data_IF_573551876167
#
_entry.id   IF_573551876167
#
_cell.length_a   1.000
_cell.length_b   1.000
_cell.length_c   1.000
_cell.angle_alpha   90.00
_cell.angle_beta   90.00
_cell.angle_gamma   90.00
#
_symmetry.space_group_name_H-M   'P 1'
#
loop_
_entity.id
_entity.type
_entity.pdbx_description
1 polymer ?
#
# COMPACT_ATOMS: atom_id res chain seq x y z
N UNK A 1 17.81 4.62 24.70
CA UNK A 1 16.56 5.33 24.49
C UNK A 1 15.41 4.29 23.99
N UNK A 2 14.39 5.01 24.87
CA UNK A 2 13.53 3.87 24.36
C UNK A 2 12.51 4.84 23.32
N UNK A 3 12.16 3.94 22.24
CA UNK A 3 11.37 4.58 21.47
C UNK A 3 10.06 3.45 20.99
N UNK A 4 8.83 4.42 21.12
CA UNK A 4 7.65 3.91 20.69
C UNK A 4 7.51 4.15 19.01
N UNK A 5 6.86 2.97 18.17
CA UNK A 5 6.60 2.84 17.08
C UNK A 5 4.70 2.33 16.72
N UNK A 6 4.51 3.32 16.00
CA UNK A 6 2.70 2.95 16.09
C UNK A 6 2.38 3.02 15.12
N UNK A 7 1.73 2.13 14.53
CA UNK A 7 0.68 2.13 13.27
C UNK A 7 -0.81 2.60 13.49
N UNK A 8 -1.08 3.43 13.05
CA UNK A 8 -2.15 4.30 13.56
C UNK A 8 -3.48 3.87 13.07
N UNK A 9 -4.57 3.96 13.02
CA UNK A 9 -6.05 3.86 13.11
C UNK A 9 -5.94 4.52 11.54
N UNK A 10 -6.91 3.92 10.96
CA UNK A 10 -7.43 4.33 9.66
C UNK A 10 -8.72 4.65 9.94
N UNK A 11 -9.35 5.94 9.13
CA UNK A 11 -10.33 6.62 8.70
C UNK A 11 -11.07 6.17 7.84
N UNK A 12 -11.94 5.41 7.35
CA UNK A 12 -12.41 5.14 6.06
C UNK A 12 -14.14 4.80 6.03
N UNK A 13 -14.37 5.02 4.34
CA UNK A 13 -15.47 3.74 4.52
C UNK A 13 -15.38 2.66 4.25
N UNK A 14 -14.34 2.17 3.83
CA UNK A 14 -14.04 0.61 4.11
C UNK A 14 -12.51 0.63 3.81
N UNK A 15 -11.82 -0.59 4.93
CA UNK A 15 -10.38 -1.05 4.94
C UNK A 15 -10.73 -2.27 5.40
N UNK A 16 -9.29 -3.00 4.70
CA UNK A 16 -9.28 -4.39 5.03
C UNK A 16 -7.56 -4.63 4.93
N UNK A 17 -7.54 -5.91 5.39
CA UNK A 17 -6.02 -6.17 5.58
C UNK A 17 -5.90 -7.39 3.73
N UNK A 18 -5.42 -6.32 3.01
CA UNK A 18 -4.79 -6.98 1.39
C UNK A 18 -3.39 -7.10 1.53
N UNK A 19 -2.73 -7.59 2.61
CA UNK A 19 -1.58 -7.52 2.55
C UNK A 19 -0.65 -6.22 2.87
N UNK A 20 -1.91 -6.04 4.47
CA UNK A 20 -1.12 -4.74 4.65
C UNK A 20 0.04 -4.85 5.50
N UNK A 21 1.06 -4.43 5.49
CA UNK A 21 2.02 -4.29 6.49
C UNK A 21 2.47 -3.24 6.36
N UNK A 22 3.12 -2.68 7.87
CA UNK A 22 3.89 -0.99 7.85
C UNK A 22 4.98 -0.84 8.08
N UNK A 23 5.55 -1.57 6.68
CA UNK A 23 6.67 -1.68 6.14
C UNK A 23 7.78 -0.59 5.99
N UNK A 24 7.32 0.55 5.92
CA UNK A 24 8.01 2.05 6.27
C UNK A 24 8.50 1.89 7.90
N UNK A 25 7.79 1.75 8.53
CA UNK A 25 7.69 1.64 9.71
C UNK A 25 8.62 0.62 10.65
N UNK A 26 8.73 -1.04 10.15
CA UNK A 26 9.51 -1.88 9.96
C UNK A 26 10.57 -1.37 9.98
N UNK A 27 10.68 -0.87 8.64
CA UNK A 27 12.47 -0.37 8.46
C UNK A 27 12.91 1.17 9.37
N UNK A 28 12.08 1.72 10.04
CA UNK A 28 12.39 2.30 10.89
C UNK A 28 12.85 1.54 12.00
N UNK A 29 12.38 0.77 12.27
CA UNK A 29 12.88 -0.33 13.85
C UNK A 29 14.28 -0.80 13.09
N UNK A 30 14.48 -1.35 12.03
CA UNK A 30 15.65 -2.31 11.64
C UNK A 30 16.56 -0.79 11.22
N UNK A 31 16.07 0.15 11.09
CA UNK A 31 17.54 1.51 11.48
C UNK A 31 17.82 1.39 12.71
N UNK A 32 16.65 1.71 13.59
CA UNK A 32 17.22 2.32 14.86
C UNK A 32 18.08 0.97 15.93
N UNK A 33 17.64 -0.33 15.10
CA UNK A 33 18.07 -1.13 15.72
C UNK A 33 19.73 -1.40 15.62
N UNK A 34 19.91 -0.36 14.81
CA UNK A 34 22.01 -0.52 15.46
C UNK A 34 22.07 0.57 16.26
N UNK A 35 21.37 1.30 17.15
CA UNK A 35 21.45 1.79 18.04
C UNK A 35 21.44 1.68 19.39
N UNK A 36 21.84 2.08 20.44
CA UNK A 36 21.43 1.73 21.95
C UNK A 36 19.82 2.41 22.25
N UNK A 37 18.92 1.69 21.57
CA UNK A 37 17.33 2.16 21.32
C UNK A 37 16.93 0.66 22.19
N UNK A 38 15.64 0.87 22.99
CA UNK A 38 14.69 -0.34 23.08
C UNK A 38 13.68 0.25 22.33
N UNK A 39 13.44 -0.99 21.60
CA UNK A 39 12.26 -0.51 20.01
C UNK A 39 10.75 -1.50 21.01
N UNK A 40 9.75 -0.30 20.79
CA UNK A 40 8.60 -1.11 21.30
C UNK A 40 7.41 -0.51 19.87
N UNK A 41 6.68 -1.38 19.89
CA UNK A 41 5.81 -1.35 18.38
C UNK A 41 4.43 -1.11 19.28
N UNK A 42 3.33 -1.03 18.82
CA UNK A 42 1.80 -0.82 18.88
C UNK A 42 1.46 -0.88 17.03
N UNK A 43 0.61 -1.92 16.47
CA UNK A 43 -0.14 -1.81 16.24
C UNK A 43 -1.63 -1.64 15.85
N UNK A 44 -2.09 -0.32 15.87
CA UNK A 44 -3.53 -0.52 15.69
C UNK A 44 -4.43 -1.13 14.85
N UNK A 45 -3.47 -1.80 14.03
CA UNK A 45 -4.59 -2.38 12.39
C UNK A 45 -4.54 -4.00 12.63
N UNK A 46 -3.98 -4.10 13.93
CA UNK A 46 -4.55 -5.90 14.45
C UNK A 46 -5.57 -6.94 13.07
N UNK A 47 -4.96 -7.51 12.78
CA UNK A 47 -6.48 -8.44 11.88
C UNK A 47 -7.16 -9.43 13.00
N UNK A 48 -8.52 -9.05 13.11
CA UNK A 48 -9.59 -9.89 13.94
C UNK A 48 -9.86 -11.21 13.30
N UNK A 49 -10.33 -10.96 11.67
CA UNK A 49 -10.89 -11.80 11.05
C UNK A 49 -9.97 -12.41 9.92
N UNK A 50 -9.44 -13.64 9.96
CA UNK A 50 -8.43 -14.17 8.94
C UNK A 50 -9.46 -14.28 8.38
N UNK A 51 -8.25 -14.63 6.75
CA UNK A 51 -9.31 -15.25 5.56
C UNK A 51 -7.40 -15.57 4.77
N UNK A 52 -7.60 -16.13 3.98
CA UNK A 52 -6.83 -16.87 2.84
C UNK A 52 -5.61 -15.68 2.88
N UNK A 53 -4.20 -16.49 3.46
CA UNK A 53 -3.13 -16.09 3.63
C UNK A 53 -2.81 -15.00 4.01
N UNK A 54 -3.32 -14.66 5.63
CA UNK A 54 -3.18 -13.83 5.85
C UNK A 54 -3.55 -12.43 5.79
N UNK A 55 -4.27 -12.48 4.88
CA UNK A 55 -5.51 -10.83 4.74
C UNK A 55 -6.38 -11.70 5.88
N UNK A 56 -7.34 -10.37 5.85
CA UNK A 56 -8.52 -10.61 6.58
C UNK A 56 -9.21 -9.12 6.80
N UNK A 57 -10.02 -9.19 7.88
CA UNK A 57 -10.74 -7.72 8.58
C UNK A 57 -10.09 -7.12 9.84
N UNK A 58 -9.86 -5.94 9.73
CA UNK A 58 -10.22 -5.00 11.21
C UNK A 58 -10.99 -5.10 12.05
N UNK A 59 -11.05 -4.97 13.20
CA UNK A 59 -12.39 -4.60 13.93
C UNK A 59 -12.45 -2.97 13.57
N UNK A 60 -13.80 -2.73 13.41
CA UNK A 60 -14.24 -1.54 13.25
C UNK A 60 -15.08 -1.00 14.27
N UNK A 61 -15.23 0.38 14.03
CA UNK A 61 -15.93 1.18 15.03
C UNK A 61 -16.64 2.28 14.19
N UNK A 62 -18.31 2.03 13.89
CA UNK A 62 -18.84 3.51 13.46
C UNK A 62 -17.92 5.06 14.32
N UNK A 63 -17.61 6.12 13.71
CA UNK A 63 -17.45 7.44 14.53
C UNK A 63 -18.31 8.38 13.57
N UNK A 64 -18.41 9.78 14.12
CA UNK A 64 -18.31 10.79 13.80
C UNK A 64 -18.14 11.16 12.19
N UNK A 65 -18.89 10.89 11.20
CA UNK A 65 -18.48 11.41 10.24
C UNK A 65 -18.40 13.00 10.07
N UNK A 66 -16.68 13.34 9.46
CA UNK A 66 -16.63 14.72 9.03
C UNK A 66 -17.76 15.48 8.33
N UNK A 67 -17.55 16.61 8.62
CA UNK A 67 -18.94 17.67 7.69
C UNK A 67 -18.75 17.61 6.35
N UNK A 68 -17.10 17.41 5.94
CA UNK A 68 -17.39 17.13 4.27
C UNK A 68 -17.72 16.31 3.82
N UNK A 69 -18.26 15.28 4.12
CA UNK A 69 -18.60 14.11 4.10
C UNK A 69 -19.38 13.87 4.01
N UNK A 70 -20.57 14.93 4.68
CA UNK A 70 -22.30 14.55 5.31
C UNK A 70 -22.81 14.07 3.96
N UNK A 71 -22.73 14.55 3.11
CA UNK A 71 -23.48 13.94 1.59
C UNK A 71 -23.17 12.67 0.84
N UNK A 72 -21.68 12.18 1.66
CA UNK A 72 -21.83 10.77 1.25
C UNK A 72 -22.67 9.29 2.00
N UNK A 73 -23.47 8.42 1.18
CA UNK A 73 -24.19 7.54 1.78
C UNK A 73 -23.79 6.68 2.26
N UNK A 74 -22.18 6.69 3.33
CA UNK A 74 -22.00 5.54 3.69
C UNK A 74 -21.53 5.79 4.59
N UNK A 75 -21.36 4.45 5.66
CA UNK A 75 -20.95 4.47 7.31
C UNK A 75 -19.35 5.23 7.27
N UNK A 76 -19.25 6.04 7.93
CA UNK A 76 -17.21 6.21 8.36
C UNK A 76 -17.04 5.71 9.68
N UNK A 77 -16.10 4.74 9.20
CA UNK A 77 -15.33 4.18 10.77
C UNK A 77 -14.27 4.43 10.74
N UNK A 78 -13.72 3.90 12.00
CA UNK A 78 -12.07 3.90 12.30
C UNK A 78 -12.25 2.50 12.20
N UNK A 79 -10.91 1.86 12.26
CA UNK A 79 -10.20 0.50 11.78
C UNK A 79 -9.33 0.51 12.37
N UNK A 80 -9.35 -0.75 13.29
CA UNK A 80 -8.24 -1.21 14.29
C UNK A 80 -8.85 -1.17 15.64
N UNK A 81 -7.79 -1.35 16.59
CA UNK A 81 -8.12 -1.61 17.97
C UNK A 81 -8.81 -0.65 18.81
N UNK A 82 -9.69 -1.33 19.69
CA UNK A 82 -10.33 0.60 20.30
C UNK A 82 -9.60 1.11 20.97
N UNK A 83 -10.13 2.46 21.38
CA UNK A 83 -9.25 3.26 22.24
C UNK A 83 -8.45 2.65 23.57
N UNK A 84 -9.93 2.26 24.03
CA UNK A 84 -9.25 1.74 25.42
C UNK A 84 -8.57 0.58 24.91
N UNK A 85 -8.60 -0.38 24.19
CA UNK A 85 -7.38 -1.01 24.30
C UNK A 85 -5.46 -0.78 24.20
N UNK A 86 -6.11 0.75 23.31
CA UNK A 86 -4.88 1.21 22.85
C UNK A 86 -4.49 2.02 23.98
N UNK A 87 -5.31 2.56 24.43
CA UNK A 87 -4.62 3.08 25.72
C UNK A 87 -4.48 1.78 26.90
N UNK A 88 -4.53 1.36 26.86
CA UNK A 88 -4.24 0.26 27.95
C UNK A 88 -2.94 -0.33 27.69
N UNK A 89 -2.34 -0.68 25.89
CA UNK A 89 -1.37 -1.05 25.44
C UNK A 89 0.06 0.64 26.34
N UNK A 90 -0.44 0.96 26.00
CA UNK A 90 0.18 2.55 25.71
C UNK A 90 0.60 2.60 27.47
N UNK A 91 -0.09 2.88 28.21
CA UNK A 91 -0.16 3.07 29.87
C UNK A 91 0.90 1.73 30.33
N UNK A 92 0.92 0.41 29.49
CA UNK A 92 1.77 -0.65 29.89
C UNK A 92 3.00 -0.42 29.76
N UNK A 93 3.48 0.37 28.42
CA UNK A 93 4.86 0.82 28.03
C UNK A 93 5.69 2.16 28.46
N UNK A 94 4.84 3.14 28.88
CA UNK A 94 5.32 4.35 29.23
C UNK A 94 6.08 4.35 30.73
N UNK A 95 7.34 5.23 30.74
CA UNK A 95 7.57 6.20 29.82
C UNK A 95 8.36 5.85 28.65
N UNK A 96 8.25 6.28 27.61
CA UNK A 96 8.98 6.32 26.09
C UNK A 96 9.78 7.95 26.10
N UNK A 97 10.58 8.04 25.37
CA UNK A 97 11.52 8.71 25.25
C UNK A 97 11.16 9.57 23.42
N UNK A 98 11.01 9.03 23.00
CA UNK A 98 10.13 9.05 21.45
C UNK A 98 9.09 8.43 21.01
N UNK A 99 8.61 8.77 20.15
CA UNK A 99 7.28 8.42 19.67
C UNK A 99 7.55 8.30 17.70
N UNK A 100 7.22 7.34 17.07
CA UNK A 100 7.48 7.59 15.57
C UNK A 100 5.89 6.78 14.90
N UNK A 101 5.08 7.39 14.54
CA UNK A 101 3.78 7.26 13.99
C UNK A 101 3.86 7.41 12.63
N UNK A 102 4.08 5.79 11.95
CA UNK A 102 3.12 5.78 10.84
C UNK A 102 2.41 6.48 9.68
N UNK A 103 2.04 7.14 8.21
CA UNK A 103 0.83 7.78 7.57
C UNK A 103 1.28 7.10 6.18
N UNK A 104 0.05 6.87 5.79
CA UNK A 104 -0.01 6.17 4.09
C UNK A 104 -1.37 7.02 3.04
N UNK A 105 -2.06 6.74 3.41
CA UNK A 105 -3.00 6.94 2.40
C UNK A 105 -3.23 8.84 2.90
N UNK A 106 -3.15 9.84 1.72
CA UNK A 106 -3.28 11.38 2.46
C UNK A 106 -4.67 11.13 3.02
N UNK A 107 -5.64 10.64 2.99
CA UNK A 107 -6.54 10.91 3.38
C UNK A 107 -7.18 9.90 4.67
N UNK A 108 -6.88 9.19 5.23
CA UNK A 108 -6.12 8.70 6.58
C UNK A 108 -6.01 9.43 7.17
N UNK A 109 -5.49 10.69 7.34
CA UNK A 109 -4.97 11.73 8.33
C UNK A 109 -5.39 11.82 9.46
N UNK A 110 -7.25 11.60 9.65
CA UNK A 110 -7.97 12.07 10.51
C UNK A 110 -7.91 10.44 11.65
N UNK A 111 -7.01 9.36 11.07
CA UNK A 111 -7.15 8.40 11.80
C UNK A 111 -5.54 8.51 12.69
N UNK A 112 -4.32 9.08 11.71
CA UNK A 112 -3.18 9.72 12.27
C UNK A 112 -3.47 10.59 13.33
N UNK A 113 -4.15 11.60 12.93
CA UNK A 113 -4.64 12.84 14.22
C UNK A 113 -5.15 12.03 15.37
N UNK A 114 -5.98 10.92 15.21
CA UNK A 114 -6.52 10.44 16.41
C UNK A 114 -5.72 9.83 17.40
N UNK A 115 -5.03 9.27 16.56
CA UNK A 115 -3.78 8.24 17.45
C UNK A 115 -2.62 9.44 18.01
N UNK A 116 -2.02 10.30 17.12
CA UNK A 116 -1.21 11.19 18.05
C UNK A 116 -2.35 12.23 19.35
N UNK A 117 -3.65 12.44 18.96
CA UNK A 117 -3.81 12.97 20.10
C UNK A 117 -4.49 11.86 21.63
N UNK A 118 -4.44 10.91 21.15
CA UNK A 118 -4.80 9.37 21.93
C UNK A 118 -3.26 9.22 22.71
N UNK A 119 -2.11 9.69 22.25
CA UNK A 119 -0.70 9.50 22.68
C UNK A 119 -0.81 10.69 23.46
N UNK A 120 -1.06 12.22 22.86
CA UNK A 120 -0.71 12.80 23.94
C UNK A 120 -1.41 13.23 25.46
N UNK A 121 -2.15 12.41 25.80
CA UNK A 121 -3.12 12.30 26.76
C UNK A 121 -2.33 11.42 28.03
N UNK A 122 -1.43 10.95 27.27
CA UNK A 122 -0.48 9.94 28.08
C UNK A 122 1.26 10.13 28.22
N UNK A 123 1.65 10.23 27.28
CA UNK A 123 3.14 10.83 26.45
C UNK A 123 3.29 12.30 26.89
N UNK A 124 2.21 13.19 26.92
CA UNK A 124 2.40 14.82 27.17
C UNK A 124 3.03 15.30 26.14
N UNK A 125 4.45 15.68 26.55
CA UNK A 125 5.37 16.81 25.73
C UNK A 125 6.65 15.69 25.38
N UNK A 126 6.39 14.20 25.18
CA UNK A 126 7.07 13.38 24.65
C UNK A 126 7.50 13.87 22.96
N UNK A 127 8.24 13.54 22.51
CA UNK A 127 8.09 14.03 20.74
C UNK A 127 8.27 13.19 20.01
N UNK A 128 6.77 13.43 18.95
CA UNK A 128 6.47 12.54 17.73
C UNK A 128 6.71 13.15 16.79
N UNK A 129 7.09 12.04 16.20
CA UNK A 129 8.09 11.81 14.95
C UNK A 129 6.74 11.15 13.53
N UNK A 130 6.02 11.78 12.69
CA UNK A 130 5.44 11.25 11.85
C UNK A 130 6.31 10.74 10.35
N UNK A 131 6.03 9.61 9.79
CA UNK A 131 6.99 9.53 8.58
C UNK A 131 6.10 8.93 7.67
N UNK A 132 6.55 8.53 6.68
CA UNK A 132 5.50 7.88 5.41
C UNK A 132 4.97 8.52 4.20
N UNK A 133 3.94 8.30 3.50
CA UNK A 133 3.55 8.62 2.38
C UNK A 133 3.13 9.84 2.56
N UNK A 134 1.62 10.16 3.49
CA UNK A 134 1.24 11.68 3.77
C UNK A 134 2.16 12.25 4.26
N UNK A 135 2.78 12.23 5.36
CA UNK A 135 3.85 12.71 5.61
C UNK A 135 4.95 13.73 4.39
N UNK A 136 5.31 12.87 3.70
CA UNK A 136 6.17 13.11 2.87
C UNK A 136 5.21 14.03 1.47
N UNK A 137 4.01 13.55 0.80
CA UNK A 137 3.37 14.05 -0.20
C UNK A 137 2.63 15.68 0.53
N UNK A 138 2.27 15.55 1.93
CA UNK A 138 1.63 16.58 2.29
C UNK A 138 1.75 17.07 3.43
N UNK A 139 3.21 17.50 3.41
CA UNK A 139 3.68 17.87 4.89
C UNK A 139 3.36 18.73 5.94
N UNK A 140 2.83 19.90 5.18
CA UNK A 140 2.47 21.38 5.45
C UNK A 140 0.97 21.05 6.25
N UNK A 141 0.15 19.89 5.22
CA UNK A 141 -0.72 19.99 5.72
C UNK A 141 -0.38 18.75 7.40
N UNK A 142 -0.22 18.13 7.03
CA UNK A 142 0.43 16.90 8.18
C UNK A 142 0.89 17.68 9.97
N UNK A 143 2.08 18.86 9.68
CA UNK A 143 2.24 19.62 10.35
C UNK A 143 1.14 20.77 11.17
N UNK A 144 -0.08 20.80 10.20
CA UNK A 144 -1.20 21.78 10.48
C UNK A 144 -2.45 20.94 10.96
N UNK A 145 -2.27 19.36 10.62
CA UNK A 145 -3.49 18.51 11.26
C UNK A 145 -3.02 17.59 12.11
N UNK A 146 -2.12 16.96 12.57
CA UNK A 146 -1.74 16.06 13.38
C UNK A 146 -1.14 16.22 14.41
N UNK A 147 -0.63 17.47 15.03
CA UNK A 147 -0.29 17.53 16.15
C UNK A 147 1.05 16.72 16.19
N UNK A 148 2.10 16.64 15.48
CA UNK A 148 3.13 15.81 15.79
C UNK A 148 4.69 17.09 15.84
N UNK A 149 5.00 17.00 16.38
CA UNK A 149 6.73 17.86 16.73
C UNK A 149 7.05 18.29 15.30
N UNK A 150 7.73 16.64 14.76
CA UNK A 150 8.55 16.80 13.53
C UNK A 150 7.35 15.55 12.09
N UNK A 151 7.51 16.32 11.66
CA UNK A 151 6.99 15.74 9.94
C UNK A 151 8.23 15.77 8.48
N UNK A 152 8.62 13.96 9.50
CA UNK A 152 9.61 13.52 8.68
C UNK A 152 9.53 13.15 7.00
N UNK A 153 10.17 13.88 6.11
CA UNK A 153 10.34 13.58 4.34
C UNK A 153 11.35 12.45 4.00
N UNK A 154 10.91 12.09 3.32
CA UNK A 154 12.33 10.85 2.48
C UNK A 154 12.61 9.30 3.35
N UNK A 155 13.46 8.81 2.81
CA UNK A 155 13.66 7.31 3.25
C UNK A 155 14.50 7.55 4.49
N UNK A 156 14.56 6.46 5.39
CA UNK A 156 14.96 6.41 6.68
C UNK A 156 16.57 6.76 6.63
N UNK A 157 16.94 6.10 6.02
CA UNK A 157 18.56 6.26 5.62
C UNK A 157 19.03 7.86 5.62
N UNK A 158 18.47 8.56 4.91
CA UNK A 158 18.54 9.66 4.42
C UNK A 158 18.51 11.10 5.36
N UNK A 159 17.93 10.94 6.17
CA UNK A 159 18.06 11.78 7.55
C UNK A 159 17.28 11.98 8.91
N UNK A 160 16.66 10.51 9.09
CA UNK A 160 15.76 10.18 10.31
C UNK A 160 16.94 10.70 10.93
N UNK A 161 18.34 10.00 11.31
CA UNK A 161 19.12 10.47 12.53
C UNK A 161 19.23 12.18 12.66
N UNK A 162 19.81 12.96 11.90
CA UNK A 162 19.43 14.24 11.90
C UNK A 162 18.40 14.72 12.52
N UNK A 163 16.92 14.22 12.19
CA UNK A 163 15.68 14.53 12.77
C UNK A 163 15.65 14.36 14.08
N UNK A 164 16.06 13.19 14.97
CA UNK A 164 16.14 12.74 15.78
C UNK A 164 16.89 13.88 17.02
N UNK A 165 17.96 14.10 16.27
CA UNK A 165 19.55 14.47 17.03
C UNK A 165 18.81 16.01 16.87
N UNK A 166 18.04 16.48 16.68
CA UNK A 166 17.16 17.73 16.78
C UNK A 166 16.59 17.86 17.47
N UNK A 167 15.44 17.04 18.22
CA UNK A 167 15.17 16.40 19.46
C UNK A 167 15.62 16.59 20.36
N UNK A 168 17.09 16.66 19.97
CA UNK A 168 17.76 16.70 21.47
C UNK A 168 18.26 14.92 22.14
N UNK A 169 18.76 14.24 21.28
CA UNK A 169 18.82 13.02 21.31
C UNK A 169 19.82 12.54 20.51
N UNK A 170 21.02 12.05 21.35
CA UNK A 170 21.63 11.27 20.74
C UNK A 170 21.83 9.75 20.49
N UNK A 171 22.03 9.40 18.91
CA UNK A 171 22.35 8.00 18.64
C UNK A 171 23.34 7.60 18.59
N UNK A 172 23.73 6.33 19.82
CA UNK A 172 24.94 5.76 20.06
C UNK A 172 24.94 4.62 19.20
N UNK A 173 25.77 4.55 18.52
CA UNK A 173 25.80 3.28 17.66
C UNK A 173 26.39 2.17 18.15
N UNK A 174 25.61 0.80 18.11
CA UNK A 174 26.70 -0.21 18.95
C UNK A 174 26.63 -1.80 18.24
N UNK A 175 25.81 -1.77 17.49
CA UNK A 175 25.87 -3.34 16.49
C UNK A 175 25.77 -2.47 14.88
N UNK A 176 25.68 -3.64 13.92
CA UNK A 176 25.19 -3.45 12.73
C UNK A 176 23.71 -3.35 12.51
N UNK A 177 22.96 -2.73 11.76
CA UNK A 177 21.40 -2.79 11.20
C UNK A 177 20.72 -4.34 11.57
N UNK A 178 19.82 -4.82 12.46
CA UNK A 178 19.32 -6.24 11.92
C UNK A 178 18.28 -5.85 11.27
N UNK A 179 17.96 -6.75 10.67
CA UNK A 179 16.49 -6.47 9.77
C UNK A 179 15.49 -7.18 11.06
N UNK A 180 14.27 -6.15 10.08
CA UNK A 180 12.94 -6.09 11.08
C UNK A 180 12.39 -7.44 11.36
N UNK A 181 12.50 -8.53 10.89
CA UNK A 181 11.89 -9.90 11.10
C UNK A 181 12.85 -10.06 11.87
N UNK A 182 14.10 -10.17 12.49
CA UNK A 182 14.33 -10.59 13.06
C UNK A 182 13.85 -9.43 15.14
N UNK A 183 13.70 -8.67 15.04
CA UNK A 183 13.57 -7.88 16.00
C UNK A 183 11.82 -8.22 16.74
N UNK A 184 11.67 -9.57 16.07
CA UNK A 184 10.14 -10.04 16.77
C UNK A 184 9.03 -8.94 16.51
N UNK A 185 8.96 -8.12 15.56
CA UNK A 185 8.00 -7.19 15.29
C UNK A 185 6.85 -7.59 13.90
N UNK A 186 7.41 -8.16 13.48
CA UNK A 186 6.39 -9.17 12.29
C UNK A 186 5.08 -9.71 12.74
N UNK A 187 4.07 -9.23 13.26
CA UNK A 187 2.76 -9.73 13.38
C UNK A 187 2.11 -10.05 12.63
N UNK A 188 2.33 -9.86 11.60
CA UNK A 188 1.57 -10.34 9.71
C UNK A 188 1.93 -11.91 9.89
N UNK A 189 0.47 -12.76 9.81
CA UNK A 189 0.93 -14.29 8.91
C UNK A 189 1.76 -14.29 7.59
N UNK A 190 2.24 -13.09 7.39
CA UNK A 190 2.49 -12.83 5.45
C UNK A 190 3.73 -12.09 5.81
N UNK A 191 4.88 -12.00 5.02
CA UNK A 191 6.06 -11.24 4.86
C UNK A 191 6.00 -10.05 4.17
N UNK A 192 6.13 -8.89 4.17
CA UNK A 192 6.22 -7.62 2.79
C UNK A 192 7.44 -8.07 2.44
N UNK A 193 7.94 -8.25 1.24
CA UNK A 193 8.90 -8.38 -0.04
C UNK A 193 8.66 -7.12 -0.78
N UNK A 194 10.50 -6.09 -0.51
CA UNK A 194 10.36 -5.15 -0.86
C UNK A 194 11.63 -5.38 -1.80
N UNK A 195 11.85 -6.21 -3.01
CA UNK A 195 12.76 -6.42 -4.09
C UNK A 195 13.08 -4.89 -4.39
N UNK A 196 12.88 -4.15 -5.17
CA UNK A 196 13.27 -2.93 -5.55
C UNK A 196 12.19 -1.49 -4.76
N UNK A 197 13.14 0.03 -4.99
CA UNK A 197 12.82 0.49 -4.38
C UNK A 197 11.91 1.24 -5.65
N UNK A 198 11.07 2.40 -5.48
CA UNK A 198 11.01 3.29 -6.55
C UNK A 198 10.27 2.61 -8.16
N UNK A 199 9.98 3.45 -9.01
CA UNK A 199 9.89 2.84 -10.39
C UNK A 199 10.11 3.48 -11.83
N UNK A 200 10.46 3.31 -12.84
CA UNK A 200 10.95 3.92 -14.04
C UNK A 200 9.82 4.52 -14.66
N UNK A 201 8.81 3.82 -14.17
CA UNK A 201 7.59 4.85 -15.52
C UNK A 201 7.11 6.19 -14.29
N UNK A 202 6.31 6.65 -15.49
CA UNK A 202 5.87 7.72 -15.20
C UNK A 202 4.34 8.19 -15.22
N UNK A 203 3.59 7.11 -14.62
CA UNK A 203 1.88 6.97 -14.81
C UNK A 203 1.56 8.48 -14.13
N UNK A 204 0.60 9.20 -15.10
CA UNK A 204 0.35 10.16 -14.60
C UNK A 204 -0.82 10.48 -12.84
N UNK A 205 -0.80 9.62 -12.43
CA UNK A 205 -1.98 9.71 -10.96
C UNK A 205 -1.16 9.04 -10.49
N UNK A 206 0.02 8.34 -10.54
CA UNK A 206 0.91 7.75 -9.77
C UNK A 206 1.81 8.73 -8.72
N UNK A 207 2.49 8.24 -7.82
CA UNK A 207 3.20 8.83 -6.78
C UNK A 207 4.64 8.35 -6.74
N UNK A 208 4.73 7.03 -7.15
CA UNK A 208 6.16 6.24 -6.51
C UNK A 208 6.96 7.25 -7.33
N UNK A 209 7.25 7.80 -7.79
CA UNK A 209 8.60 9.12 -8.56
C UNK A 209 8.26 10.07 -7.78
N UNK A 210 7.62 10.45 -6.87
CA UNK A 210 7.75 11.51 -5.65
C UNK A 210 7.69 11.11 -4.33
N UNK A 211 7.88 9.67 -4.07
CA UNK A 211 8.03 8.93 -3.06
C UNK A 211 9.81 8.67 -3.63
N UNK A 212 10.26 7.68 -4.28
CA UNK A 212 11.35 7.37 -4.40
C UNK A 212 11.91 7.87 -5.59
N UNK A 213 12.87 9.22 -5.98
CA UNK A 213 13.14 9.57 -7.29
C UNK A 213 14.19 8.52 -8.09
N UNK A 214 14.99 7.29 -7.66
CA UNK A 214 15.70 6.95 -7.79
C UNK A 214 14.93 5.28 -7.88
N UNK A 215 15.02 4.38 -9.09
CA UNK A 215 14.93 2.77 -8.81
C UNK A 215 15.83 2.09 -8.99
N UNK A 216 16.19 1.41 -7.37
CA UNK A 216 17.29 1.39 -6.73
C UNK A 216 16.56 -0.42 -6.49
N UNK A 217 17.24 -1.61 -7.16
CA UNK A 217 17.02 -3.04 -6.39
C UNK A 217 18.20 -3.68 -5.52
N UNK A 218 17.98 -4.14 -4.83
CA UNK A 218 18.39 -5.19 -4.22
C UNK A 218 19.16 -6.56 -5.09
N UNK A 219 19.93 -6.81 -4.77
CA UNK A 219 20.58 -8.51 -5.69
C UNK A 219 19.57 -9.26 -5.15
N UNK A 220 19.09 -10.31 -6.27
CA UNK A 220 18.75 -11.62 -6.39
C UNK A 220 19.00 -12.30 -4.84
N UNK A 221 20.52 -12.45 -5.02
CA UNK A 221 20.96 -12.92 -3.55
C UNK A 221 20.42 -12.71 -2.72
N UNK A 222 20.54 -10.95 -2.11
CA UNK A 222 20.24 -10.51 -1.06
C UNK A 222 18.58 -10.71 -0.71
N UNK A 223 17.93 -10.65 -1.69
CA UNK A 223 16.26 -10.72 -1.50
C UNK A 223 15.90 -12.89 -1.52
N UNK A 224 16.79 -13.62 -1.92
CA UNK A 224 16.53 -14.49 -1.82
C UNK A 224 16.76 -15.12 -0.21
N UNK A 225 18.24 -14.56 0.38
CA UNK A 225 18.41 -14.76 1.43
C UNK A 225 17.17 -13.77 2.44
N UNK A 226 16.61 -13.57 2.23
CA UNK A 226 15.71 -12.41 2.88
C UNK A 226 14.82 -13.50 3.09
N UNK A 227 14.55 -14.33 1.96
CA UNK A 227 13.25 -15.00 1.78
C UNK A 227 13.84 -16.37 2.47
N UNK A 228 14.83 -16.95 2.52
CA UNK A 228 15.08 -18.53 2.68
C UNK A 228 15.09 -18.12 4.39
N UNK A 229 15.90 -16.61 4.81
CA UNK A 229 15.64 -16.67 6.27
C UNK A 229 14.04 -16.33 6.95
N UNK A 230 13.70 -15.96 6.33
CA UNK A 230 11.96 -15.67 6.65
C UNK A 230 11.36 -16.94 6.41
N UNK A 231 11.29 -17.83 6.03
CA UNK A 231 11.41 -19.44 5.36
C UNK A 231 11.68 -20.03 6.88
N UNK A 232 12.66 -20.17 7.25
CA UNK A 232 13.51 -20.29 8.23
C UNK A 232 12.48 -20.06 9.85
N UNK A 233 11.87 -18.97 9.82
CA UNK A 233 11.19 -18.21 10.82
C UNK A 233 9.91 -18.87 10.84
N UNK A 234 9.04 -19.41 10.18
CA UNK A 234 8.43 -19.97 9.85
C UNK A 234 7.14 -19.47 8.83
N UNK A 235 7.77 -18.20 8.18
CA UNK A 235 6.80 -17.59 7.26
C UNK A 235 6.33 -18.39 6.42
N UNK A 236 5.01 -18.54 5.56
CA UNK A 236 4.69 -19.20 3.92
C UNK A 236 4.59 -17.93 3.13
N UNK A 237 3.53 -17.36 3.31
CA UNK A 237 3.22 -16.19 2.28
C UNK A 237 4.13 -14.90 2.40
N UNK A 238 4.70 -14.61 1.03
CA UNK A 238 5.27 -13.86 0.88
C UNK A 238 4.20 -12.61 0.07
N UNK A 239 4.28 -11.37 0.27
CA UNK A 239 3.69 -10.10 -0.74
C UNK A 239 4.51 -9.13 -1.18
N UNK A 240 5.12 -9.36 -2.15
CA UNK A 240 5.51 -8.08 -3.05
C UNK A 240 5.21 -6.74 -3.14
N UNK A 241 5.57 -5.78 -2.17
CA UNK A 241 5.59 -4.50 -2.10
C UNK A 241 6.32 -3.50 -3.64
N UNK A 242 6.93 -4.23 -4.51
CA UNK A 242 7.64 -2.98 -5.88
C UNK A 242 6.46 -2.87 -6.59
N UNK A 243 6.63 -1.40 -6.70
CA UNK A 243 5.76 -0.10 -7.80
C UNK A 243 5.97 -1.30 -9.42
N UNK A 244 7.24 -2.03 -9.38
CA UNK A 244 7.78 -2.54 -10.72
C UNK A 244 8.56 -4.11 -11.06
N UNK A 245 7.72 -4.40 -9.96
CA UNK A 245 8.51 -6.06 -10.03
C UNK A 245 9.09 -6.57 -10.87
N UNK A 246 8.24 -6.65 -12.28
CA UNK A 246 8.81 -7.18 -13.45
C UNK A 246 9.58 -6.60 -14.51
N UNK A 247 10.38 -5.14 -13.96
CA UNK A 247 11.14 -4.39 -14.90
C UNK A 247 12.55 -5.61 -14.85
N UNK A 248 12.90 -5.52 -16.19
CA UNK A 248 14.50 -6.76 -16.17
C UNK A 248 14.57 -7.67 -15.51
N UNK A 249 13.25 -8.67 -15.59
CA UNK A 249 12.25 -9.86 -14.99
C UNK A 249 14.10 -10.92 -15.12
N UNK A 250 14.55 -11.25 -16.17
CA UNK A 250 15.98 -11.30 -16.14
C UNK A 250 16.85 -11.70 -15.47
N UNK A 251 17.28 -10.48 -15.30
CA UNK A 251 18.66 -10.10 -14.18
C UNK A 251 18.22 -9.95 -12.79
N UNK A 252 16.96 -9.96 -12.54
CA UNK A 252 15.88 -9.65 -11.33
C UNK A 252 15.17 -11.46 -10.58
N UNK A 253 13.67 -11.04 -10.95
CA UNK A 253 12.70 -11.83 -10.48
C UNK A 253 13.37 -13.40 -11.11
N UNK A 254 13.16 -13.60 -12.15
CA UNK A 254 13.74 -15.19 -12.58
C UNK A 254 14.78 -15.56 -11.79
N UNK A 255 15.86 -15.37 -11.36
CA UNK A 255 17.21 -15.76 -10.79
C UNK A 255 16.53 -16.34 -9.22
N UNK A 256 15.72 -14.74 -8.87
CA UNK A 256 15.43 -15.05 -7.51
C UNK A 256 14.33 -16.44 -7.71
N UNK A 257 13.39 -16.29 -8.17
CA UNK A 257 12.37 -17.36 -8.39
C UNK A 257 12.68 -19.35 -8.75
N UNK A 258 14.05 -19.14 -9.97
CA UNK A 258 15.31 -20.34 -10.16
C UNK A 258 15.74 -20.84 -8.63
N UNK A 259 16.14 -20.14 -7.96
CA UNK A 259 17.22 -20.75 -6.47
C UNK A 259 15.57 -21.15 -5.53
N UNK A 260 14.46 -19.87 -5.42
CA UNK A 260 13.49 -20.63 -4.20
C UNK A 260 12.87 -21.81 -5.29
N UNK A 261 13.00 -22.47 -6.45
CA UNK A 261 12.83 -23.67 -6.91
C UNK A 261 13.42 -24.68 -6.59
N UNK A 262 15.18 -24.09 -6.98
CA UNK A 262 15.96 -25.07 -6.98
C UNK A 262 16.50 -25.61 -5.23
N UNK A 263 15.78 -24.69 -4.24
CA UNK A 263 16.36 -25.29 -2.80
C UNK A 263 14.89 -25.55 -2.59
N UNK A 264 14.03 -25.88 -3.29
CA UNK A 264 12.57 -26.48 -2.90
C UNK A 264 11.82 -26.18 -1.62
N UNK A 265 11.79 -24.39 -1.67
CA UNK A 265 10.93 -23.76 -0.48
C UNK A 265 9.47 -24.08 -0.78
N UNK A 266 8.75 -24.61 0.11
CA UNK A 266 7.47 -24.00 0.30
C UNK A 266 6.47 -23.49 0.60
N UNK A 267 6.89 -21.85 -0.39
CA UNK A 267 6.02 -20.87 0.15
C UNK A 267 5.04 -20.34 -1.12
N UNK A 268 4.48 -19.11 -0.81
CA UNK A 268 3.40 -18.90 -1.60
C UNK A 268 3.71 -17.60 -1.82
N UNK A 269 3.71 -16.58 -2.87
CA UNK A 269 3.83 -15.41 -3.64
C UNK A 269 2.76 -15.16 -3.46
N UNK A 270 2.62 -13.48 -3.79
CA UNK A 270 1.89 -12.78 -3.97
C UNK A 270 2.05 -11.38 -4.50
N UNK A 271 1.46 -11.27 -5.69
CA UNK A 271 1.71 -9.54 -6.05
C UNK A 271 0.40 -8.27 -5.98
N UNK A 272 0.22 -8.26 -4.57
CA UNK A 272 -1.30 -7.59 -4.60
C UNK A 272 -1.00 -5.82 -5.21
N UNK A 273 -0.20 -5.03 -5.48
CA UNK A 273 0.37 -4.26 -6.56
C UNK A 273 0.03 -4.66 -8.04
N UNK A 274 -0.40 -3.41 -8.71
CA UNK A 274 -0.90 -4.10 -10.44
C UNK A 274 0.58 -4.37 -10.78
N UNK A 275 0.64 -5.24 -10.97
CA UNK A 275 1.89 -5.71 -12.32
C UNK A 275 1.95 -5.10 -13.62
N UNK A 276 2.90 -4.53 -13.98
CA UNK A 276 3.26 -4.90 -15.43
C UNK A 276 3.40 -6.02 -16.55
N UNK A 277 2.11 -5.76 -17.28
CA UNK A 277 1.68 -7.36 -18.13
C UNK A 277 2.70 -7.22 -19.55
N UNK A 278 3.63 -6.08 -20.19
CA UNK A 278 4.21 -6.27 -21.10
C UNK A 278 5.63 -6.76 -20.88
N UNK A 279 5.90 -7.20 -19.62
CA UNK A 279 7.21 -8.27 -19.09
C UNK A 279 6.62 -9.74 -18.97
N UNK A 280 5.69 -10.18 -19.12
CA UNK A 280 5.56 -11.12 -19.18
C UNK A 280 5.73 -11.95 -19.99
N UNK A 281 6.63 -12.76 -20.53
CA UNK A 281 7.02 -14.43 -20.76
C UNK A 281 6.84 -15.72 -20.72
N UNK A 282 7.00 -16.50 -21.71
CA UNK A 282 6.22 -18.20 -21.02
C UNK A 282 6.88 -18.29 -19.94
N UNK A 283 8.66 -18.34 -20.25
CA UNK A 283 9.60 -18.45 -19.12
C UNK A 283 9.31 -17.94 -17.99
N UNK A 284 8.95 -16.34 -17.43
CA UNK A 284 8.67 -15.80 -16.24
C UNK A 284 7.04 -16.73 -15.79
N UNK A 285 6.11 -16.38 -17.15
CA UNK A 285 4.81 -17.30 -16.63
C UNK A 285 5.16 -18.84 -15.43
N UNK A 286 5.99 -19.21 -15.95
CA UNK A 286 6.59 -20.72 -15.83
C UNK A 286 6.93 -20.92 -14.66
N UNK A 287 7.82 -19.74 -14.47
CA UNK A 287 8.40 -19.68 -13.06
C UNK A 287 7.75 -19.29 -12.09
N UNK A 288 7.17 -18.11 -12.45
CA UNK A 288 5.75 -17.67 -11.27
C UNK A 288 5.11 -19.22 -10.96
N UNK A 289 4.45 -19.63 -11.53
CA UNK A 289 3.81 -21.09 -11.76
C UNK A 289 3.94 -22.05 -10.74
N UNK A 290 5.62 -22.43 -10.98
CA UNK A 290 6.69 -23.59 -10.45
C UNK A 290 6.92 -22.71 -8.93
N UNK A 291 6.91 -21.81 -8.74
CA UNK A 291 7.50 -21.45 -7.53
C UNK A 291 6.09 -20.55 -6.53
N UNK A 292 4.75 -21.46 -7.24
CA UNK A 292 3.59 -20.98 -6.46
C UNK A 292 3.48 -19.75 -6.21
N UNK A 293 3.02 -19.05 -6.98
CA UNK A 293 2.35 -17.61 -7.25
C UNK A 293 0.60 -17.69 -6.61
N UNK A 294 0.19 -17.32 -5.84
CA UNK A 294 -1.29 -17.45 -5.54
C UNK A 294 -1.95 -16.43 -6.18
N UNK A 295 -1.46 -15.18 -5.78
CA UNK A 295 -2.31 -13.97 -6.31
C UNK A 295 -1.23 -13.00 -7.18
N UNK A 296 -2.31 -13.16 -8.17
CA UNK A 296 -1.69 -12.19 -9.47
C UNK A 296 -2.34 -11.06 -9.42
N UNK A 297 -2.15 -9.79 -9.56
CA UNK A 297 -2.97 -8.33 -9.77
C UNK A 297 -2.17 -7.99 -10.82
N UNK A 298 -2.81 -7.84 -12.12
CA UNK A 298 -2.36 -7.07 -13.48
C UNK A 298 -3.12 -5.77 -13.93
N UNK A 299 -2.14 -4.93 -13.86
CA UNK A 299 -2.89 -3.81 -14.27
C UNK A 299 -2.74 -3.82 -16.10
N UNK A 300 -4.37 -3.01 -16.01
CA UNK A 300 -4.98 -2.84 -17.15
C UNK A 300 -5.71 -1.06 -17.07
N UNK A 301 -5.93 -0.66 -15.49
CA UNK A 301 -7.01 0.29 -15.89
C UNK A 301 -7.56 0.56 -16.68
N UNK A 302 -7.24 0.80 -17.98
CA UNK A 302 -8.36 1.22 -18.71
C UNK A 302 -8.50 0.46 -20.07
N UNK A 303 -9.65 0.40 -20.79
CA UNK A 303 -9.13 -0.40 -21.97
C UNK A 303 -9.55 0.98 -23.02
N UNK A 304 -9.52 2.14 -23.35
CA UNK A 304 -9.45 3.33 -23.86
C UNK A 304 -7.59 3.50 -24.45
N UNK A 305 -7.44 3.07 -25.86
CA UNK A 305 -6.21 3.51 -25.83
C UNK A 305 -5.77 4.97 -25.69
N UNK A 306 -6.38 6.20 -25.91
CA UNK A 306 -6.20 7.39 -26.05
C UNK A 306 -6.05 7.26 -23.96
N UNK A 307 -6.39 6.74 -23.49
CA UNK A 307 -6.61 7.53 -21.80
C UNK A 307 -5.46 6.43 -21.47
N UNK A 308 -5.02 4.92 -21.92
CA UNK A 308 -4.13 4.63 -21.64
C UNK A 308 -2.25 5.30 -22.21
N UNK A 309 -2.73 6.12 -22.93
CA UNK A 309 -1.44 6.76 -23.79
C UNK A 309 -1.39 7.93 -22.75
N UNK A 310 -2.74 9.02 -22.37
CA UNK A 310 -2.32 9.80 -21.55
C UNK A 310 -2.11 9.90 -20.42
N UNK A 311 -2.88 8.15 -19.82
CA UNK A 311 -1.72 8.09 -18.12
C UNK A 311 -0.66 7.72 -18.01
N UNK A 312 0.13 7.53 -18.91
CA UNK A 312 1.69 7.00 -18.90
C UNK A 312 2.13 5.72 -19.77
N UNK A 313 1.13 5.24 -20.82
CA UNK A 313 1.49 4.25 -21.41
C UNK A 313 1.94 2.75 -20.58
N UNK A 314 1.57 2.68 -19.57
CA UNK A 314 2.00 1.88 -19.08
C UNK A 314 1.52 0.10 -19.66
N UNK A 315 0.50 0.27 -20.08
CA UNK A 315 -0.15 -1.40 -20.89
C UNK A 315 -0.88 -0.99 -22.26
N UNK A 316 -0.75 -1.71 -23.37
CA UNK A 316 -1.98 -1.90 -23.99
C UNK A 316 -2.92 -2.94 -24.20
N UNK A 317 -3.81 -2.60 -24.43
CA UNK A 317 -5.07 -3.87 -24.10
C UNK A 317 -4.33 -5.22 -24.96
N UNK A 318 -3.65 -4.71 -26.12
CA UNK A 318 -3.08 -6.20 -26.85
C UNK A 318 -1.72 -7.17 -26.36
N UNK A 319 -0.69 -6.10 -25.63
CA UNK A 319 -0.18 -6.52 -24.57
C UNK A 319 -0.72 -7.39 -23.55
N UNK A 320 -2.11 -6.59 -22.81
CA UNK A 320 -2.60 -7.30 -21.71
C UNK A 320 -3.16 -8.62 -22.06
N UNK A 321 -4.14 -8.88 -23.35
CA UNK A 321 -4.24 -9.84 -23.60
C UNK A 321 -3.49 -10.86 -23.90
N UNK A 322 -2.41 -10.63 -24.62
CA UNK A 322 -1.18 -11.90 -24.63
C UNK A 322 -0.55 -12.13 -23.49
N UNK A 323 -0.88 -11.29 -22.42
CA UNK A 323 0.19 -11.49 -20.97
C UNK A 323 -0.96 -12.70 -20.37
N UNK A 324 -2.43 -12.29 -20.22
CA UNK A 324 -3.28 -13.36 -19.90
C UNK A 324 -3.49 -14.50 -20.37
N UNK A 325 -2.72 -15.09 -21.76
CA UNK A 325 -3.10 -15.80 -22.63
C UNK A 325 -1.62 -16.88 -22.02
N UNK A 326 -0.30 -16.10 -22.29
CA UNK A 326 1.13 -16.56 -21.24
C UNK A 326 0.68 -17.19 -20.11
N UNK A 327 -0.60 -16.15 -19.36
CA UNK A 327 -0.65 -17.32 -18.14
C UNK A 327 -1.51 -18.32 -17.26
N UNK A 328 -2.24 -18.20 -18.78
CA UNK A 328 -3.35 -18.97 -18.83
C UNK A 328 -2.59 -20.55 -19.34
N UNK A 329 -1.94 -20.81 -20.50
CA UNK A 329 -1.03 -21.64 -20.99
C UNK A 329 -0.04 -21.78 -19.88
N UNK A 330 0.37 -21.11 -19.18
CA UNK A 330 1.19 -21.75 -18.37
C UNK A 330 0.21 -22.56 -16.61
N UNK A 331 -0.90 -21.97 -16.67
CA UNK A 331 -1.70 -23.12 -15.48
C UNK A 331 -2.63 -22.22 -14.47
N UNK A 332 -2.08 -21.17 -15.08
CA UNK A 332 -3.19 -20.02 -13.72
C UNK A 332 -4.45 -20.03 -14.13
N UNK A 333 -5.60 -19.71 -13.07
CA UNK A 333 -6.92 -19.90 -12.80
C UNK A 333 -6.99 -18.81 -12.56
N UNK A 334 -8.41 -18.71 -13.24
CA UNK A 334 -9.84 -16.93 -13.18
C UNK A 334 -9.35 -16.73 -11.68
N UNK A 335 -9.09 -17.72 -10.49
CA UNK A 335 -9.43 -16.87 -9.34
C UNK A 335 -7.61 -16.48 -8.49
N UNK A 336 -6.70 -17.01 -9.16
CA UNK A 336 -5.42 -16.58 -9.12
C UNK A 336 -4.79 -15.39 -10.10
N UNK A 337 -5.21 -15.17 -11.49
CA UNK A 337 -5.45 -13.93 -12.30
C UNK A 337 -6.44 -12.80 -11.57
N UNK A 338 -6.26 -11.81 -11.07
CA UNK A 338 -7.18 -10.44 -10.93
C UNK A 338 -6.28 -9.53 -11.64
N UNK A 339 -7.81 -8.47 -12.39
CA UNK A 339 -7.09 -7.63 -13.30
C UNK A 339 -7.88 -6.22 -12.27
N UNK A 340 -6.73 -5.51 -12.54
CA UNK A 340 -7.45 -4.01 -11.98
C UNK A 340 -8.13 -3.32 -13.02
N UNK A 341 -8.93 -2.81 -13.03
CA UNK A 341 -10.05 -2.13 -13.98
C UNK A 341 -10.43 -0.97 -13.34
N UNK A 342 -9.57 0.30 -13.23
CA UNK A 342 -10.38 1.85 -12.66
C UNK A 342 -11.24 2.26 -13.36
N UNK A 343 -12.27 3.20 -12.55
CA UNK A 343 -13.27 3.96 -12.91
C UNK A 343 -13.05 5.07 -11.88
N UNK A 344 -13.87 6.30 -12.61
CA UNK A 344 -13.93 7.40 -11.76
C UNK A 344 -12.85 8.22 -12.55
N UNK A 345 -11.81 7.74 -13.29
CA UNK A 345 -10.63 8.66 -14.23
C UNK A 345 -11.36 9.98 -14.24
N UNK A 346 -10.85 10.67 -14.42
CA UNK A 346 -11.18 11.98 -15.27
C UNK A 346 -11.47 11.92 -16.27
N UNK A 347 -13.18 12.51 -16.91
CA UNK A 347 -12.93 12.36 -18.10
C UNK A 347 -13.85 11.08 -18.54
N UNK A 348 -13.46 10.04 -17.99
CA UNK A 348 -14.36 8.37 -18.06
C UNK A 348 -15.29 8.17 -18.16
N UNK A 349 -16.21 8.09 -18.79
CA UNK A 349 -17.82 7.33 -18.53
C UNK A 349 -17.69 6.29 -18.48
N UNK A 350 -19.14 5.97 -17.77
CA UNK A 350 -19.12 4.57 -17.43
C UNK A 350 -19.23 3.47 -18.10
N UNK A 351 -19.37 3.86 -19.66
CA UNK A 351 -19.94 2.83 -20.59
C UNK A 351 -17.99 2.04 -21.15
N UNK A 352 -17.26 2.98 -21.11
CA UNK A 352 -15.69 2.38 -20.85
C UNK A 352 -15.60 1.45 -19.99
N UNK A 353 -16.18 1.97 -18.93
CA UNK A 353 -15.90 0.63 -17.52
C UNK A 353 -16.96 -0.48 -17.98
N UNK A 354 -18.01 -0.37 -18.47
CA UNK A 354 -18.74 -1.26 -18.81
C UNK A 354 -18.15 -2.41 -20.12
N UNK A 355 -17.64 -1.57 -21.16
CA UNK A 355 -16.68 -2.54 -22.13
C UNK A 355 -15.60 -2.96 -21.34
N UNK A 356 -14.98 -2.61 -20.87
CA UNK A 356 -13.77 -3.32 -19.91
C UNK A 356 -13.83 -4.12 -19.13
N UNK A 357 -15.41 -4.06 -18.42
CA UNK A 357 -15.51 -5.46 -17.74
C UNK A 357 -16.19 -6.78 -19.05
N UNK A 358 -16.73 -6.66 -19.95
CA UNK A 358 -17.20 -7.53 -20.90
C UNK A 358 -15.83 -7.90 -21.92
N UNK A 359 -14.54 -7.19 -21.95
CA UNK A 359 -13.03 -7.63 -21.90
C UNK A 359 -12.99 -8.79 -21.20
N UNK A 360 -12.51 -7.88 -19.83
CA UNK A 360 -12.39 -9.19 -18.64
C UNK A 360 -13.18 -9.92 -19.07
N UNK A 361 -14.22 -10.52 -19.01
CA UNK A 361 -15.20 -11.41 -18.79
C UNK A 361 -15.09 -12.39 -19.64
N UNK A 362 -14.89 -11.85 -21.03
CA UNK A 362 -14.34 -12.70 -22.06
C UNK A 362 -13.03 -13.69 -22.01
N UNK A 363 -12.00 -12.90 -21.62
CA UNK A 363 -10.71 -13.05 -20.95
C UNK A 363 -10.38 -14.30 -19.73
N UNK A 364 -11.84 -14.64 -19.17
CA UNK A 364 -12.47 -15.27 -18.05
C UNK A 364 -11.30 -15.31 -16.96
N UNK A 365 -11.23 -13.73 -16.74
CA UNK A 365 -10.20 -13.15 -15.55
C UNK A 365 -11.20 -12.84 -14.10
N UNK A 366 -10.39 -12.76 -13.36
CA UNK A 366 -10.80 -12.34 -11.68
C UNK A 366 -10.79 -10.54 -12.22
N UNK A 367 -12.08 -9.77 -12.12
CA UNK A 367 -12.11 -8.88 -11.51
C UNK A 367 -12.29 -7.92 -10.80
N UNK A 368 -11.46 -6.85 -10.58
CA UNK A 368 -11.04 -6.25 -9.59
C UNK A 368 -11.46 -4.52 -9.63
N UNK A 369 -12.87 -4.05 -9.74
CA UNK A 369 -12.95 -2.74 -9.96
C UNK A 369 -12.34 -1.96 -8.68
N UNK A 370 -11.69 -0.93 -9.43
CA UNK A 370 -10.68 -0.29 -8.26
C UNK A 370 -11.22 1.49 -8.74
N UNK A 371 -11.35 2.04 -7.50
CA UNK A 371 -11.96 3.30 -7.39
C UNK A 371 -10.43 4.34 -7.30
N UNK A 372 -10.64 5.02 -8.72
CA UNK A 372 -9.49 6.62 -8.53
C UNK A 372 -9.41 7.12 -7.69
N UNK A 373 -8.41 7.90 -6.89
CA UNK A 373 -8.13 8.46 -5.77
C UNK A 373 -7.04 9.33 -6.49
N UNK A 374 -7.48 10.98 -6.71
CA UNK A 374 -6.21 11.68 -7.42
C UNK A 374 -5.41 11.98 -5.80
N UNK A 375 -3.80 11.65 -6.27
CA UNK A 375 -3.10 11.82 -5.33
C UNK A 375 -2.26 13.57 -4.98
N UNK A 376 -1.96 14.12 -4.32
CA UNK A 376 -1.36 15.41 -4.46
C UNK A 376 -0.40 15.39 -4.81
N UNK A 377 0.23 16.53 -5.31
CA UNK A 377 1.33 16.46 -6.54
C UNK A 377 1.70 15.77 -7.36
N UNK A 378 0.84 14.80 -7.72
CA UNK A 378 1.06 14.12 -9.22
C UNK A 378 0.66 15.01 -10.83
N UNK A 379 0.94 14.56 -11.74
CA UNK A 379 0.67 15.25 -13.14
C UNK A 379 -0.60 15.45 -13.22
N UNK A 380 -1.59 13.99 -12.89
CA UNK A 380 -3.26 13.97 -13.03
C UNK A 380 -3.74 15.30 -11.91
N UNK A 381 -3.26 15.67 -10.39
CA UNK A 381 -3.90 16.32 -9.46
C UNK A 381 -3.00 17.50 -9.56
N UNK A 382 -1.86 18.16 -10.94
CA UNK A 382 -2.43 19.19 -11.06
C UNK A 382 -3.21 19.89 -12.39
N UNK A 383 -3.15 19.05 -13.43
CA UNK A 383 -4.11 19.14 -14.21
C UNK A 383 -5.55 19.19 -14.01
N UNK A 384 -6.10 18.29 -12.86
CA UNK A 384 -7.16 18.76 -12.25
C UNK A 384 -7.63 20.37 -11.49
N UNK A 385 -6.63 20.62 -10.56
CA UNK A 385 -6.41 21.70 -10.55
C UNK A 385 -6.54 23.31 -11.45
N UNK A 386 -5.32 22.71 -12.63
CA UNK A 386 -5.75 23.62 -13.71
C UNK A 386 -7.38 23.60 -14.05
N UNK A 387 -7.58 22.88 -14.43
CA UNK A 387 -8.58 22.00 -14.96
C UNK A 387 -10.25 22.86 -14.27
N UNK A 388 -9.90 23.69 -13.03
CA UNK A 388 -10.71 23.67 -11.83
C UNK A 388 -11.84 22.52 -10.89
N UNK A 389 -11.31 21.34 -11.25
CA UNK A 389 -12.04 20.72 -10.86
C UNK A 389 -12.12 20.55 -9.15
N UNK A 390 -11.52 20.64 -8.37
CA UNK A 390 -11.38 21.69 -7.10
C UNK A 390 -10.01 22.38 -7.05
N UNK A 391 -10.12 22.95 -5.70
CA UNK A 391 -9.02 24.01 -5.23
C UNK A 391 -8.29 23.19 -4.70
N UNK A 392 -6.70 24.39 -4.39
CA UNK A 392 -5.53 23.38 -3.80
C UNK A 392 -5.94 23.15 -2.24
N UNK A 393 -6.55 23.87 -1.88
CA UNK A 393 -7.21 23.65 -0.66
C UNK A 393 -7.88 22.98 0.21
N UNK A 394 -8.16 21.67 -0.83
CA UNK A 394 -9.10 21.13 -1.07
C UNK A 394 -9.13 20.16 0.25
N UNK A 395 -9.73 19.31 1.18
CA UNK A 395 -9.50 18.47 2.17
C UNK A 395 -9.39 17.37 1.36
N UNK A 396 -8.19 16.84 1.96
CA UNK A 396 -7.59 15.46 1.62
C UNK A 396 -9.09 14.51 2.15
N UNK A 397 -9.63 14.18 2.57
CA UNK A 397 -10.67 13.67 2.53
C UNK A 397 -12.04 13.68 0.89
N UNK A 398 -11.77 14.53 0.72
CA UNK A 398 -12.22 14.64 -0.77
C UNK A 398 -12.14 13.85 -1.59
N UNK A 399 -10.69 13.65 -1.78
CA UNK A 399 -9.44 13.14 -2.28
C UNK A 399 -9.57 10.89 -2.10
N UNK A 400 -10.48 10.76 -1.21
CA UNK A 400 -10.74 9.31 -1.13
C UNK A 400 -11.22 8.38 -2.04
N UNK A 401 -10.68 7.59 -2.55
CA UNK A 401 -11.16 6.85 -3.92
C UNK A 401 -12.99 6.43 -3.51
N UNK A 402 -13.19 6.45 -2.45
CA UNK A 402 -14.92 6.04 -2.08
C UNK A 402 -15.89 7.37 -2.08
N UNK A 403 -15.01 8.51 -2.46
CA UNK A 403 -15.67 9.51 -2.03
C UNK A 403 -15.70 10.78 -3.36
N UNK A 404 -14.18 10.77 -4.19
CA UNK A 404 -14.01 11.34 -5.59
C UNK A 404 -14.49 10.91 -6.35
N UNK A 405 -14.98 9.64 -7.00
CA UNK A 405 -15.72 9.44 -7.91
C UNK A 405 -17.15 10.12 -7.57
N UNK A 406 -17.30 9.37 -6.38
CA UNK A 406 -18.89 10.05 -6.33
C UNK A 406 -19.42 11.60 -6.37
N UNK A 407 -18.47 12.30 -6.59
CA UNK A 407 -18.73 13.65 -6.13
C UNK A 407 -18.61 14.32 -7.73
N UNK A 408 -17.60 14.01 -8.11
CA UNK A 408 -16.55 14.45 -9.29
C UNK A 408 -16.84 13.33 -11.26
N UNK A 409 -17.38 12.03 -10.53
CA UNK A 409 -17.44 11.29 -12.02
C UNK A 409 -18.43 11.73 -13.18
N UNK A 410 -19.54 12.06 -12.31
CA UNK A 410 -20.83 12.36 -13.12
C UNK A 410 -21.67 11.28 -13.66
N UNK A 411 -21.20 9.83 -13.26
CA UNK A 411 -22.10 8.68 -13.09
C UNK A 411 -22.99 8.66 -12.79
N UNK A 412 -24.19 7.69 -13.11
CA UNK A 412 -25.28 7.37 -12.64
C UNK A 412 -25.31 6.03 -11.94
N UNK A 413 -25.00 6.21 -10.44
CA UNK A 413 -25.10 5.26 -9.44
C UNK A 413 -25.29 4.16 -9.35
N UNK A 414 -26.83 4.12 -9.79
CA UNK A 414 -27.94 2.79 -9.81
C UNK A 414 -27.18 2.21 -11.06
N UNK A 415 -26.40 2.42 -11.98
CA UNK A 415 -25.97 1.60 -13.09
C UNK A 415 -24.80 1.47 -13.04
N UNK A 416 -24.00 2.09 -12.31
CA UNK A 416 -22.46 1.90 -11.91
C UNK A 416 -22.76 0.49 -10.33
N UNK A 417 -23.85 0.74 -9.17
CA UNK A 417 -23.84 -0.14 -8.76
C UNK A 417 -24.62 -1.86 -9.18
N UNK A 418 -25.56 -1.33 -9.82
CA UNK A 418 -25.54 -2.94 -11.03
C UNK A 418 -24.22 -3.64 -11.48
N UNK A 419 -23.24 -2.64 -11.95
CA UNK A 419 -22.61 -3.22 -12.67
C UNK A 419 -21.67 -3.77 -11.76
N UNK A 420 -21.18 -3.22 -10.20
CA UNK A 420 -20.33 -3.73 -9.17
C UNK A 420 -21.26 -5.09 -8.83
N UNK A 421 -22.57 -5.24 -9.04
CA UNK A 421 -22.99 -6.67 -8.31
C UNK A 421 -23.47 -7.58 -9.80
N UNK A 422 -22.85 -7.17 -11.14
CA UNK A 422 -22.74 -7.76 -11.92
C UNK A 422 -21.42 -8.17 -11.80
N UNK A 423 -20.12 -7.75 -11.67
CA UNK A 423 -19.04 -7.81 -11.41
C UNK A 423 -18.68 -9.11 -10.20
N UNK A 424 -19.03 -9.17 -9.26
CA UNK A 424 -19.53 -9.38 -7.99
C UNK A 424 -20.08 -10.86 -8.38
N UNK A 425 -21.16 -11.30 -8.92
CA UNK A 425 -21.26 -12.27 -9.55
C UNK A 425 -20.78 -13.13 -10.23
N UNK A 426 -20.30 -12.46 -11.54
CA UNK A 426 -19.53 -13.29 -12.33
C UNK A 426 -17.48 -13.91 -11.45
N UNK A 427 -17.58 -12.72 -10.19
CA UNK A 427 -16.40 -13.39 -9.62
C UNK A 427 -16.65 -14.71 -8.82
N UNK A 428 -18.37 -14.96 -8.73
CA UNK A 428 -18.42 -15.83 -7.45
C UNK A 428 -18.79 -16.88 -8.65
N UNK A 429 -18.83 -17.45 -9.95
CA UNK A 429 -18.97 -18.49 -10.49
C UNK A 429 -17.23 -18.65 -11.27
#
# INVERSE_FOLDING_TARGET
>A
MKCLLINPWIHDFSALNLWSAPLGLLKVAEYLSQFECEIIYIDCLKTIKHKSYGTGKYERQQIQKPLVLKQIPRKFCRYGITPEEFQSQLKSIMPVDIIFVASIMTYWYTGVAETVREVRTLAGDTPIIIGGIYATLCPDHAQSHTGADVIYKGSVENGLYAAVEKLGFELKRISDKRPYYKLGLLQSQFAPLLTASGCPFSCTYCASRLLNKDFIRKTHDEVFNEIEELYKLGIRDFAFYDDALLTDSDNHLKPILKKVIQKGLSVRFHAPNGIHVRFIDDELAMLMKTSNFKTLRLSLETISPERQRLTGGKVRTDEFENAVTILKKSGFTKKEIGVYLMYGLPGQNLYEVKEGVELLKSLNVHINLTEFSPIPNTKMWNELLAKRVFNKDIDLLLTNNSVYYYLYSGYDFKELERLKLEVKAYNAS
#
